data_IF_273645817766
#
_entry.id   IF_273645817766
#
_cell.length_a   1.000
_cell.length_b   1.000
_cell.length_c   1.000
_cell.angle_alpha   90.00
_cell.angle_beta   90.00
_cell.angle_gamma   90.00
#
_symmetry.space_group_name_H-M   'P 1'
#
loop_
_entity.id
_entity.type
_entity.pdbx_description
1 polymer ?
#
# COMPACT_ATOMS: atom_id res chain seq x y z
N UNK A 1 8.35 1.48 -1.77
CA UNK A 1 8.29 2.82 -1.73
C UNK A 1 7.49 3.21 -0.59
N UNK A 2 8.19 4.19 -0.06
CA UNK A 2 7.81 4.79 1.73
C UNK A 2 7.00 6.05 1.65
N UNK A 3 5.91 5.58 2.10
CA UNK A 3 5.02 7.08 2.07
C UNK A 3 4.67 7.58 3.51
N UNK A 4 5.06 8.80 3.70
CA UNK A 4 4.99 9.40 5.18
C UNK A 4 3.74 10.35 5.21
N UNK A 5 2.69 10.40 5.82
CA UNK A 5 2.30 11.52 6.39
C UNK A 5 1.18 11.08 7.65
N UNK A 6 0.09 12.18 7.64
CA UNK A 6 -0.70 11.89 8.92
C UNK A 6 -1.99 10.67 8.30
N UNK A 7 -1.76 9.82 9.32
CA UNK A 7 -2.90 8.90 8.70
C UNK A 7 -2.27 7.82 7.67
N UNK A 8 -0.95 7.61 7.25
CA UNK A 8 -0.53 7.46 6.40
C UNK A 8 -0.93 5.93 5.89
N UNK A 9 -0.86 5.17 6.95
CA UNK A 9 -1.34 3.62 6.61
C UNK A 9 -2.57 3.54 6.51
N UNK A 10 -3.37 4.45 6.88
CA UNK A 10 -5.15 3.76 6.81
C UNK A 10 -5.30 4.62 5.40
N UNK A 11 -4.47 5.54 4.95
CA UNK A 11 -5.10 6.96 3.51
C UNK A 11 -4.17 5.69 2.41
N UNK A 12 -2.83 5.23 2.25
CA UNK A 12 -2.29 4.24 1.34
C UNK A 12 -3.35 2.79 1.14
N UNK A 13 -4.19 2.26 1.93
CA UNK A 13 -4.93 1.31 2.37
C UNK A 13 -6.29 1.15 1.52
N UNK A 14 -6.51 2.39 1.67
CA UNK A 14 -7.89 2.75 1.36
C UNK A 14 -7.32 3.31 -0.50
N UNK A 15 -6.40 3.62 -1.09
CA UNK A 15 -6.10 3.95 -2.14
C UNK A 15 -5.72 2.81 -2.77
N UNK A 16 -5.46 1.46 -1.97
CA UNK A 16 -5.14 0.27 -2.88
C UNK A 16 -6.50 -0.35 -2.82
N UNK A 17 -7.03 -0.35 -2.13
CA UNK A 17 -8.19 -0.97 -1.89
C UNK A 17 -8.23 -2.57 -1.31
N UNK A 18 -8.94 -3.40 -1.48
CA UNK A 18 -9.69 -4.43 -0.59
C UNK A 18 -8.29 -5.62 -0.79
N UNK A 19 -8.38 -6.64 -0.33
CA UNK A 19 -7.82 -7.75 -0.41
C UNK A 19 -7.61 -8.66 -1.61
N UNK A 20 -8.88 -8.60 -1.79
CA UNK A 20 -8.81 -9.12 -2.88
C UNK A 20 -9.59 -7.91 -4.04
N UNK A 21 -9.12 -8.12 -5.22
CA UNK A 21 -9.27 -7.50 -6.19
C UNK A 21 -10.37 -7.05 -6.99
N UNK A 22 -11.20 -8.44 -7.28
CA UNK A 22 -12.66 -8.40 -7.27
C UNK A 22 -13.63 -7.75 -6.19
N UNK A 23 -13.41 -7.89 -4.91
CA UNK A 23 -14.25 -7.24 -4.25
C UNK A 23 -13.83 -5.69 -3.85
N UNK A 24 -12.87 -5.12 -4.64
CA UNK A 24 -12.53 -3.58 -4.33
C UNK A 24 -13.01 -2.40 -5.18
N UNK A 25 -13.25 -1.68 -4.25
CA UNK A 25 -14.29 -0.70 -5.06
C UNK A 25 -13.82 0.14 -6.07
N UNK A 26 -14.63 0.73 -7.02
CA UNK A 26 -14.05 1.16 -7.98
C UNK A 26 -13.25 2.87 -7.42
N UNK A 27 -11.89 3.09 -7.88
CA UNK A 27 -11.29 4.05 -7.95
C UNK A 27 -10.34 3.54 -6.68
N UNK A 28 -10.11 2.70 -6.93
CA UNK A 28 -9.09 2.05 -5.71
C UNK A 28 -7.87 1.27 -6.69
N UNK A 29 -6.75 1.00 -6.29
CA UNK A 29 -5.60 0.39 -7.59
C UNK A 29 -6.40 -0.64 -7.81
N UNK A 30 -6.88 -1.60 -6.94
CA UNK A 30 -6.81 -3.08 -6.94
C UNK A 30 -8.09 -3.18 -7.89
N UNK A 31 -9.30 -2.51 -7.19
CA UNK A 31 -10.58 -2.34 -8.32
C UNK A 31 -10.48 -2.43 -9.12
N UNK A 32 -9.62 -0.79 -10.15
CA UNK A 32 -9.55 -0.33 -11.36
C UNK A 32 -8.70 -1.65 -12.13
N UNK A 33 -7.61 -1.97 -11.76
CA UNK A 33 -6.84 -2.53 -12.77
C UNK A 33 -6.40 -3.90 -12.02
N UNK A 34 -7.15 -4.60 -11.12
CA UNK A 34 -7.26 -5.98 -11.41
C UNK A 34 -8.66 -6.43 -10.97
N UNK A 35 -8.71 -8.11 -11.48
CA UNK A 35 -9.82 -8.85 -11.44
C UNK A 35 -9.62 -10.00 -10.59
N UNK A 36 -8.73 -10.35 -9.99
CA UNK A 36 -8.21 -11.20 -9.68
C UNK A 36 -9.03 -11.44 -8.22
N UNK A 37 -9.37 -13.07 -7.91
CA UNK A 37 -10.56 -13.60 -6.67
C UNK A 37 -9.56 -15.02 -5.99
N UNK A 38 -10.20 -14.71 -5.04
CA UNK A 38 -9.88 -15.93 -4.07
C UNK A 38 -10.25 -17.35 -4.72
N UNK A 39 -11.77 -17.18 -5.23
CA UNK A 39 -12.26 -18.73 -6.14
C UNK A 39 -11.17 -18.91 -7.33
N UNK A 40 -11.07 -18.19 -8.55
CA UNK A 40 -9.95 -18.11 -9.59
C UNK A 40 -9.02 -18.74 -9.09
N UNK A 41 -8.16 -18.02 -8.36
CA UNK A 41 -7.02 -18.53 -7.39
C UNK A 41 -6.38 -19.66 -6.73
N UNK A 42 -7.70 -20.15 -6.59
CA UNK A 42 -7.51 -21.81 -6.00
C UNK A 42 -8.27 -22.40 -6.78
N UNK A 43 -8.69 -22.12 -7.65
CA UNK A 43 -8.88 -22.93 -9.16
C UNK A 43 -7.40 -23.02 -10.22
N UNK A 44 -6.69 -22.21 -10.27
CA UNK A 44 -5.66 -22.84 -10.38
C UNK A 44 -4.44 -22.83 -10.10
N UNK A 45 -4.36 -23.24 -8.63
CA UNK A 45 -3.27 -23.04 -7.64
C UNK A 45 -2.66 -22.55 -7.43
N UNK A 46 -2.95 -21.20 -7.61
CA UNK A 46 -2.39 -20.21 -7.42
C UNK A 46 -2.27 -19.50 -5.96
N UNK A 47 -1.51 -18.32 -5.75
CA UNK A 47 -1.95 -17.01 -5.20
C UNK A 47 -2.27 -16.32 -5.70
N UNK A 48 -3.31 -14.92 -5.21
CA UNK A 48 -4.35 -14.25 -5.71
C UNK A 48 -3.47 -13.07 -6.28
N UNK A 49 -3.52 -12.71 -7.30
CA UNK A 49 -2.49 -11.77 -8.29
C UNK A 49 -3.58 -9.87 -7.59
N UNK A 50 -2.74 -9.73 -6.74
CA UNK A 50 -3.42 -8.54 -6.13
C UNK A 50 -2.59 -7.11 -6.76
N UNK A 51 -2.17 -7.43 -7.27
CA UNK A 51 -0.98 -5.85 -7.74
C UNK A 51 -0.09 -5.39 -7.12
N UNK A 52 -0.64 -5.37 -5.87
CA UNK A 52 0.86 -4.25 -5.11
C UNK A 52 0.16 -4.48 -3.73
N UNK A 53 1.31 -4.53 -2.90
CA UNK A 53 1.35 -4.68 -1.42
C UNK A 53 1.09 -3.27 -0.51
N UNK A 54 0.66 -3.83 0.51
CA UNK A 54 0.41 -1.99 1.38
C UNK A 54 0.43 -2.75 3.04
N UNK A 55 1.40 -2.13 3.48
CA UNK A 55 1.25 -2.46 5.18
C UNK A 55 0.42 -2.44 5.70
N UNK A 56 -0.31 -3.53 6.72
CA UNK A 56 -1.47 -3.74 7.37
C UNK A 56 -1.73 -2.33 8.69
N UNK A 57 -0.24 -2.12 9.36
CA UNK A 57 -0.12 -1.95 10.58
C UNK A 57 0.39 -1.15 10.88
N UNK A 58 0.98 0.47 11.25
CA UNK A 58 2.29 0.83 11.78
C UNK A 58 3.47 0.06 11.72
N UNK A 59 3.42 -0.87 12.76
CA UNK A 59 4.34 -1.81 13.07
C UNK A 59 4.97 -3.03 12.13
N UNK A 60 3.73 -3.16 11.03
CA UNK A 60 4.01 -3.57 9.93
C UNK A 60 4.92 -2.64 8.78
N UNK A 61 4.68 -1.93 8.69
CA UNK A 61 5.33 -0.49 8.16
C UNK A 61 6.81 -0.38 8.60
N UNK A 62 6.69 -0.63 10.08
CA UNK A 62 8.39 -0.44 10.39
C UNK A 62 8.96 -1.25 9.75
N UNK A 63 8.58 -2.55 10.15
CA UNK A 63 8.97 -4.03 9.88
C UNK A 63 9.68 -3.72 8.78
N UNK A 64 8.67 -3.79 7.42
CA UNK A 64 8.83 -3.80 6.07
C UNK A 64 9.69 -2.93 5.68
N UNK A 65 9.89 -1.70 5.80
CA UNK A 65 10.58 -0.78 5.75
C UNK A 65 12.00 -0.67 6.36
N UNK A 66 12.08 -1.70 7.33
CA UNK A 66 13.65 -1.94 8.03
C UNK A 66 13.85 -3.53 6.76
N UNK A 67 12.98 -4.04 6.35
CA UNK A 67 13.36 -5.69 5.57
C UNK A 67 13.88 -4.97 3.89
N UNK A 68 13.41 -3.56 3.49
CA UNK A 68 13.31 -3.48 2.44
C UNK A 68 14.31 -2.14 2.15
N UNK A 69 14.69 -1.55 2.51
CA UNK A 69 15.67 -0.31 2.97
C UNK A 69 16.57 -0.10 3.83
N UNK A 70 17.31 0.25 3.53
CA UNK A 70 18.71 0.82 4.69
C UNK A 70 18.57 2.47 5.05
N UNK A 71 19.08 2.51 5.97
CA UNK A 71 19.12 4.04 6.68
C UNK A 71 19.39 5.43 5.47
N UNK A 72 20.67 4.73 4.63
CA UNK A 72 20.85 5.50 3.54
C UNK A 72 20.16 5.22 2.27
N UNK A 73 18.94 4.71 2.03
CA UNK A 73 18.25 4.88 1.41
C UNK A 73 16.43 5.67 2.05
N UNK A 74 16.69 5.89 2.71
CA UNK A 74 15.48 6.94 3.32
C UNK A 74 15.80 8.48 3.59
N UNK A 75 14.95 9.26 2.39
CA UNK A 75 15.17 10.32 2.12
C UNK A 75 14.36 10.91 3.43
N UNK A 76 14.62 12.59 3.74
CA UNK A 76 14.01 13.62 4.69
C UNK A 76 13.52 14.71 3.92
N UNK A 77 13.02 15.47 3.58
CA UNK A 77 12.96 16.22 2.85
C UNK A 77 11.57 17.62 3.52
N UNK A 78 11.98 18.73 3.83
CA UNK A 78 10.83 19.71 4.18
C UNK A 78 10.32 20.37 2.69
N UNK A 79 8.83 20.57 2.59
CA UNK A 79 8.53 21.35 1.66
C UNK A 79 8.70 22.47 2.40
N UNK A 80 8.42 23.49 0.55
CA UNK A 80 8.69 25.08 1.10
C UNK A 80 7.57 25.84 1.91
N UNK A 81 6.31 24.69 1.60
CA UNK A 81 4.69 25.40 2.44
C UNK A 81 4.74 24.80 3.90
N UNK A 82 5.57 23.81 4.00
CA UNK A 82 5.46 23.51 5.25
C UNK A 82 6.04 24.20 6.89
N UNK A 83 7.03 25.16 6.42
CA UNK A 83 7.85 26.10 6.56
C UNK A 83 6.64 27.90 6.84
N UNK A 84 5.83 27.68 6.51
CA UNK A 84 4.68 28.93 5.96
C UNK A 84 3.25 28.23 6.97
N UNK A 85 3.42 26.88 6.62
CA UNK A 85 1.35 26.57 6.96
C UNK A 85 1.73 25.57 8.48
N UNK A 86 2.93 25.23 8.72
CA UNK A 86 3.37 24.35 10.09
C UNK A 86 4.35 24.96 10.64
#
# INVERSE_FOLDING_TARGET
>A
MIVQGLHAVEMVRKIVGSTMPAQSDMGTIRGDFSVDSAALANSQKRAVHNLVHASGTEEEAEKEIALWFTPEEIHEYKRAEEDIMF
#
